data_IF_410522341652
#
_entry.id   IF_410522341652
#
_cell.length_a   1.000
_cell.length_b   1.000
_cell.length_c   1.000
_cell.angle_alpha   90.00
_cell.angle_beta   90.00
_cell.angle_gamma   90.00
#
_symmetry.space_group_name_H-M   'P 1'
#
loop_
_entity.id
_entity.type
_entity.pdbx_description
1 polymer ?
#
# COMPACT_ATOMS: atom_id res chain seq x y z
N UNK A 1 5.40 -10.39 -19.11
CA UNK A 1 4.93 -9.05 -19.45
C UNK A 1 5.96 -8.57 -19.72
N UNK A 2 6.64 -7.88 -20.50
CA UNK A 2 8.04 -7.20 -20.58
C UNK A 2 8.22 -5.92 -20.50
N UNK A 3 9.06 -5.52 -19.67
CA UNK A 3 9.06 -4.32 -18.83
C UNK A 3 9.82 -3.33 -19.92
N UNK A 4 9.10 -1.64 -19.73
CA UNK A 4 9.62 -0.86 -21.12
C UNK A 4 11.37 -0.95 -19.85
N UNK A 5 11.91 -0.26 -20.82
CA UNK A 5 13.74 0.37 -20.19
C UNK A 5 13.39 1.03 -19.44
N UNK A 6 12.24 2.09 -19.47
CA UNK A 6 12.30 3.19 -18.25
C UNK A 6 12.11 2.50 -16.92
N UNK A 7 11.42 1.80 -16.86
CA UNK A 7 10.47 0.78 -15.89
C UNK A 7 11.55 -0.26 -15.22
N UNK A 8 12.76 -0.24 -16.15
CA UNK A 8 13.84 -1.34 -15.34
C UNK A 8 14.99 -0.60 -14.94
N UNK A 9 15.24 0.53 -15.58
CA UNK A 9 15.83 1.35 -14.96
C UNK A 9 15.04 2.27 -13.39
N UNK A 10 14.09 2.53 -13.52
CA UNK A 10 13.25 2.93 -11.84
C UNK A 10 13.60 1.57 -10.72
N UNK A 11 13.53 0.56 -11.49
CA UNK A 11 13.71 -1.43 -10.69
C UNK A 11 15.49 -1.02 -10.53
N UNK A 12 15.62 -0.44 -11.46
CA UNK A 12 17.54 -1.04 -11.02
C UNK A 12 17.54 -0.01 -9.99
N UNK A 13 17.67 1.57 -10.27
CA UNK A 13 17.44 3.08 -9.19
C UNK A 13 17.69 1.96 -8.03
N UNK A 14 16.10 1.71 -7.29
CA UNK A 14 15.78 1.11 -6.29
C UNK A 14 16.49 0.32 -5.89
N UNK A 15 16.92 -0.61 -6.71
CA UNK A 15 17.40 -2.04 -6.21
C UNK A 15 18.88 -1.11 -5.29
N UNK A 16 19.43 -0.54 -5.97
CA UNK A 16 20.76 -0.12 -6.07
C UNK A 16 20.67 0.44 -4.78
N UNK A 17 19.40 1.62 -4.36
CA UNK A 17 19.71 2.42 -3.10
C UNK A 17 19.09 1.63 -2.08
N UNK A 18 18.45 0.23 -2.30
CA UNK A 18 18.39 -0.71 -1.28
C UNK A 18 19.78 -1.31 -0.85
N UNK A 19 20.40 -1.83 -2.04
CA UNK A 19 22.12 -2.49 -1.63
C UNK A 19 22.93 -1.15 -0.88
N UNK A 20 22.54 -0.01 -1.44
CA UNK A 20 23.37 1.17 -0.62
C UNK A 20 22.95 1.22 0.80
N UNK A 21 21.94 1.34 1.09
CA UNK A 21 21.47 0.94 2.32
C UNK A 21 21.73 -0.25 3.35
N UNK A 22 22.03 -1.07 2.89
CA UNK A 22 21.88 -2.55 3.17
C UNK A 22 23.75 -2.54 3.55
N UNK A 23 24.44 -1.58 3.28
CA UNK A 23 25.73 -1.64 3.40
C UNK A 23 26.00 -0.70 4.63
N UNK A 24 25.41 0.56 4.70
CA UNK A 24 25.63 1.18 5.96
C UNK A 24 25.28 0.63 7.66
N UNK A 25 25.94 0.93 8.47
CA UNK A 25 25.57 0.44 9.67
C UNK A 25 24.13 0.29 10.30
N UNK A 26 23.70 -0.48 11.05
CA UNK A 26 22.29 -1.00 11.49
C UNK A 26 21.55 -0.08 11.42
N UNK A 27 22.14 0.68 12.49
CA UNK A 27 21.05 2.07 13.06
C UNK A 27 20.61 2.64 12.49
N UNK A 28 21.37 3.01 11.21
CA UNK A 28 21.27 4.17 9.90
C UNK A 28 20.42 3.68 9.10
N UNK A 29 20.49 1.99 8.10
CA UNK A 29 20.23 1.39 7.70
C UNK A 29 17.95 1.94 7.39
N UNK A 30 17.20 1.91 8.46
CA UNK A 30 16.25 2.65 8.36
C UNK A 30 16.02 3.75 8.03
N UNK A 31 16.98 4.32 8.37
CA UNK A 31 16.85 5.90 8.00
C UNK A 31 16.76 6.25 6.08
N UNK A 32 18.04 5.46 5.80
CA UNK A 32 18.11 5.31 4.47
C UNK A 32 16.59 4.71 3.89
N UNK A 33 16.74 3.51 4.17
CA UNK A 33 14.98 2.63 2.93
C UNK A 33 14.07 3.83 3.54
N UNK A 34 14.09 4.32 4.65
CA UNK A 34 13.12 5.35 4.63
C UNK A 34 12.66 6.54 3.59
N UNK A 35 14.00 6.99 3.49
CA UNK A 35 14.17 7.91 2.54
C UNK A 35 13.86 7.70 1.03
N UNK A 36 15.10 6.42 0.64
CA UNK A 36 14.42 5.29 -0.46
C UNK A 36 13.14 5.76 -0.84
N UNK A 37 11.87 5.04 0.18
CA UNK A 37 10.59 4.34 -0.41
C UNK A 37 10.36 5.96 -0.12
N UNK A 38 10.37 6.74 0.79
CA UNK A 38 9.58 7.78 0.08
C UNK A 38 9.60 8.85 -1.12
N UNK A 39 10.80 8.71 -1.52
CA UNK A 39 10.97 9.45 -2.77
C UNK A 39 10.90 8.82 -4.13
N UNK A 40 10.14 7.73 -4.33
CA UNK A 40 9.64 6.93 -4.54
C UNK A 40 8.06 6.83 -5.07
N UNK A 41 8.15 7.14 -3.99
CA UNK A 41 6.36 7.26 -3.44
C UNK A 41 5.40 8.37 -3.57
N UNK A 42 6.52 9.33 -2.93
CA UNK A 42 5.80 10.99 -3.19
C UNK A 42 5.85 11.85 -4.30
N UNK A 43 6.30 11.48 -5.84
CA UNK A 43 5.98 12.50 -7.04
C UNK A 43 4.76 11.87 -6.92
N UNK A 44 4.26 12.97 -7.39
CA UNK A 44 2.73 12.45 -8.22
C UNK A 44 2.41 12.22 -9.46
N UNK A 45 3.51 10.83 -9.85
CA UNK A 45 3.75 10.40 -11.78
C UNK A 45 2.73 9.50 -11.94
N UNK A 46 2.44 10.11 -13.15
CA UNK A 46 1.77 9.13 -13.84
C UNK A 46 2.48 8.38 -15.23
N UNK A 47 2.03 6.65 -15.09
CA UNK A 47 3.10 6.32 -16.25
C UNK A 47 3.11 7.29 -17.34
N UNK A 48 2.51 7.73 -18.26
CA UNK A 48 2.75 8.72 -19.05
C UNK A 48 3.27 9.61 -18.98
N UNK A 49 4.22 10.28 -17.59
CA UNK A 49 4.64 11.42 -17.58
C UNK A 49 6.38 11.23 -17.90
N UNK A 50 6.54 10.69 -18.42
CA UNK A 50 8.35 10.22 -19.11
C UNK A 50 8.96 11.43 -18.68
N UNK A 51 9.38 12.56 -18.70
CA UNK A 51 10.26 13.60 -18.97
C UNK A 51 10.35 13.70 -17.20
N UNK A 52 9.07 13.41 -16.12
CA UNK A 52 9.13 13.71 -14.88
C UNK A 52 9.95 12.96 -14.55
N UNK A 53 9.48 11.27 -14.93
CA UNK A 53 10.35 10.66 -14.34
C UNK A 53 11.82 10.23 -14.58
N UNK A 54 11.86 10.59 -15.78
CA UNK A 54 13.16 10.86 -16.07
C UNK A 54 14.24 12.08 -15.39
N UNK A 55 13.93 12.90 -15.04
CA UNK A 55 13.98 14.36 -14.42
C UNK A 55 14.01 13.74 -12.77
N UNK A 56 13.18 12.77 -12.51
CA UNK A 56 13.19 12.37 -10.96
C UNK A 56 14.06 11.09 -10.83
N UNK A 57 14.68 10.30 -11.92
CA UNK A 57 15.18 9.20 -12.13
C UNK A 57 17.10 10.04 -11.89
N UNK A 58 17.08 10.91 -12.73
CA UNK A 58 18.32 11.91 -12.96
C UNK A 58 18.51 12.52 -11.13
N UNK A 59 17.91 12.45 -10.90
CA UNK A 59 17.98 13.33 -9.19
C UNK A 59 18.69 12.74 -8.35
N UNK A 60 17.36 11.18 -8.12
CA UNK A 60 17.92 10.30 -7.19
C UNK A 60 18.92 9.54 -7.53
N UNK A 61 19.26 9.33 -8.94
CA UNK A 61 21.01 8.86 -9.14
C UNK A 61 22.09 9.65 -8.90
N UNK A 62 22.02 11.34 -8.67
CA UNK A 62 23.02 11.79 -7.80
C UNK A 62 23.20 11.50 -6.54
N UNK A 63 21.85 11.83 -6.07
CA UNK A 63 21.25 11.78 -4.35
C UNK A 63 22.40 10.47 -3.88
N UNK A 64 21.68 8.78 -5.08
CA UNK A 64 22.72 8.13 -4.23
C UNK A 64 23.79 7.93 -4.52
N UNK A 65 25.02 8.48 -5.12
CA UNK A 65 25.92 8.67 -5.87
C UNK A 65 26.25 8.99 -4.75
N UNK A 66 26.21 10.55 -4.05
CA UNK A 66 26.75 11.29 -2.91
C UNK A 66 26.81 10.28 -1.71
N UNK A 67 24.96 9.40 -1.36
CA UNK A 67 24.82 8.38 -0.31
C UNK A 67 25.66 7.49 -0.46
N UNK A 68 26.26 7.27 -1.58
CA UNK A 68 26.89 5.88 -1.87
C UNK A 68 28.77 6.15 -1.45
N UNK A 69 29.10 7.30 -0.94
CA UNK A 69 30.33 7.28 -0.08
C UNK A 69 30.40 6.68 1.07
N UNK A 70 31.59 6.16 1.39
CA UNK A 70 31.76 5.38 2.82
C UNK A 70 31.72 6.76 3.76
N UNK A 71 31.89 8.11 3.44
CA UNK A 71 31.97 8.86 4.29
C UNK A 71 30.71 9.02 4.77
N UNK A 72 29.59 9.14 4.25
CA UNK A 72 28.53 9.36 4.28
C UNK A 72 27.60 7.87 5.22
N UNK A 73 27.52 7.81 6.19
CA UNK A 73 26.93 7.09 7.03
C UNK A 73 25.80 7.11 7.82
N UNK A 74 25.39 8.81 7.88
CA UNK A 74 23.97 8.85 8.75
C UNK A 74 23.64 10.25 8.16
N UNK A 75 22.09 9.88 8.01
CA UNK A 75 21.25 10.44 7.27
C UNK A 75 19.73 11.22 8.11
N UNK A 76 20.11 12.29 8.51
CA UNK A 76 18.78 12.50 8.88
C UNK A 76 17.34 13.02 8.19
N UNK A 77 15.98 12.36 8.74
CA UNK A 77 15.09 12.29 8.85
C UNK A 77 14.21 13.66 9.07
N UNK A 78 13.44 13.97 7.96
CA UNK A 78 12.80 15.23 8.07
C UNK A 78 11.04 14.78 9.18
N UNK A 79 10.95 15.10 10.17
CA UNK A 79 9.56 14.21 10.77
C UNK A 79 8.38 14.64 9.75
N UNK A 80 8.13 14.47 8.73
CA UNK A 80 7.12 14.60 7.70
C UNK A 80 7.09 13.07 7.35
N UNK A 81 8.72 12.58 6.77
CA UNK A 81 8.91 11.38 6.20
C UNK A 81 8.45 10.25 7.48
N UNK A 82 8.78 10.60 8.53
CA UNK A 82 8.48 9.39 10.07
C UNK A 82 6.65 9.82 9.79
N UNK A 83 6.47 10.67 9.78
CA UNK A 83 4.65 10.99 9.76
C UNK A 83 4.08 10.27 8.96
N UNK A 84 4.68 9.97 7.67
CA UNK A 84 4.11 9.45 6.51
C UNK A 84 4.23 7.88 6.54
N UNK A 85 5.44 7.41 7.22
CA UNK A 85 6.09 6.17 7.25
C UNK A 85 4.91 5.21 8.44
N UNK A 86 4.82 5.94 9.70
CA UNK A 86 4.25 5.72 10.17
C UNK A 86 2.25 5.31 10.12
N UNK A 87 1.61 6.15 8.74
CA UNK A 87 0.19 6.69 8.69
C UNK A 87 0.55 5.13 7.51
N UNK A 88 1.53 5.17 6.81
CA UNK A 88 1.51 3.62 5.63
C UNK A 88 1.45 2.19 6.64
N UNK A 89 1.91 2.58 7.72
CA UNK A 89 2.22 0.81 8.53
C UNK A 89 0.70 0.92 8.90
N UNK A 90 0.38 1.93 9.66
CA UNK A 90 -1.25 1.65 10.14
C UNK A 90 -2.21 1.62 9.42
N UNK A 91 -1.89 1.86 8.32
CA UNK A 91 -3.42 1.68 7.27
C UNK A 91 -3.07 0.19 6.28
N UNK A 92 -1.63 -0.14 6.65
CA UNK A 92 -1.24 -1.54 5.75
C UNK A 92 -1.76 -2.94 6.93
N UNK A 93 -1.87 -2.19 8.39
CA UNK A 93 -2.34 -3.01 9.11
C UNK A 93 -4.19 -3.36 9.50
N UNK A 94 -4.55 -1.57 9.14
CA UNK A 94 -5.74 -2.25 8.68
C UNK A 94 -7.10 -2.58 7.92
N UNK A 95 -5.96 -2.96 6.69
CA UNK A 95 -6.61 -3.55 5.10
C UNK A 95 -6.41 -4.47 5.55
N UNK A 96 -5.46 -5.53 6.07
CA UNK A 96 -5.67 -6.75 6.45
C UNK A 96 -6.58 -7.38 7.47
N UNK A 97 -7.05 -6.53 8.44
CA UNK A 97 -7.85 -7.17 9.35
C UNK A 97 -9.41 -6.79 8.90
N UNK A 98 -9.60 -6.11 7.82
CA UNK A 98 -11.29 -6.29 7.23
C UNK A 98 -11.50 -6.99 6.22
N UNK A 99 -10.48 -8.39 6.17
CA UNK A 99 -10.81 -9.06 4.93
C UNK A 99 -11.22 -10.18 5.59
N UNK A 100 -13.02 -9.88 4.96
CA UNK A 100 -13.72 -11.10 5.23
C UNK A 100 -13.19 -12.54 4.80
N UNK A 101 -12.90 -13.43 5.51
CA UNK A 101 -13.18 -15.02 5.94
C UNK A 101 -14.22 -15.86 5.31
N UNK A 102 -15.10 -15.41 4.22
CA UNK A 102 -15.87 -16.14 3.17
C UNK A 102 -15.20 -16.96 2.94
N UNK A 103 -14.61 -18.36 3.67
CA UNK A 103 -14.57 -19.76 2.98
C UNK A 103 -15.35 -20.81 3.80
N UNK A 104 -15.83 -20.61 4.09
CA UNK A 104 -17.38 -22.02 5.09
C UNK A 104 -17.53 -22.55 3.72
N UNK A 105 -16.96 -23.74 3.73
CA UNK A 105 -17.07 -24.86 2.79
C UNK A 105 -18.74 -25.43 3.70
N UNK A 106 -19.59 -25.35 3.14
CA UNK A 106 -20.92 -26.33 3.82
C UNK A 106 -21.19 -27.40 2.77
N UNK A 107 -20.61 -28.34 3.43
CA UNK A 107 -20.68 -29.90 3.13
C UNK A 107 -21.63 -30.18 3.94
N UNK A 108 -23.07 -30.79 3.70
CA UNK A 108 -23.87 -31.13 4.82
C UNK A 108 -24.66 -32.36 3.74
N UNK A 109 -23.50 -33.40 3.52
CA UNK A 109 -24.36 -34.47 2.92
C UNK A 109 -25.23 -34.89 3.75
N UNK A 110 -26.93 -35.64 3.79
CA UNK A 110 -27.39 -36.11 4.19
C UNK A 110 -27.47 -37.16 5.02
N UNK A 111 -27.71 -37.96 6.34
CA UNK A 111 -28.22 -39.29 6.46
C UNK A 111 -29.13 -39.19 7.50
N UNK A 112 -30.07 -40.03 6.78
CA UNK A 112 -31.27 -40.68 7.91
C UNK A 112 -32.08 -39.80 8.98
N UNK A 113 -33.20 -40.43 8.79
CA UNK A 113 -34.62 -40.37 9.75
C UNK A 113 -35.86 -39.61 9.35
N UNK A 114 -36.92 -40.36 9.27
CA UNK A 114 -37.95 -39.45 9.28
C UNK A 114 -38.50 -39.58 10.67
N UNK A 115 -39.79 -40.06 10.41
CA UNK A 115 -40.42 -38.62 11.74
C UNK A 115 -41.23 -38.40 13.25
N UNK A 116 -41.23 -37.74 13.95
CA UNK A 116 -42.37 -37.76 14.86
C UNK A 116 -41.81 -36.39 15.83
N UNK A 117 -42.79 -35.54 16.56
CA UNK A 117 -43.29 -35.54 17.44
C UNK A 117 -43.01 -34.08 17.69
N UNK A 118 -43.68 -32.53 17.71
CA UNK A 118 -44.83 -31.84 19.22
C UNK A 118 -43.63 -31.18 18.88
N UNK A 119 -43.80 -29.01 18.76
CA UNK A 119 -44.04 -28.23 19.34
C UNK A 119 -42.97 -27.95 19.92
N UNK A 120 -42.42 -26.06 20.13
CA UNK A 120 -43.40 -24.97 20.28
C UNK A 120 -43.15 -23.94 19.71
N UNK A 121 -43.81 -22.57 19.15
CA UNK A 121 -43.48 -21.60 18.71
C UNK A 121 -42.85 -20.69 19.49
N UNK A 122 -42.06 -19.47 19.28
CA UNK A 122 -42.05 -18.02 19.61
C UNK A 122 -40.38 -17.51 19.13
N UNK A 123 -41.54 -16.69 18.01
CA UNK A 123 -40.43 -15.54 18.01
C UNK A 123 -38.89 -15.19 17.70
N UNK A 124 -38.64 -14.77 16.45
CA UNK A 124 -38.81 -12.97 16.68
C UNK A 124 -37.64 -12.76 15.25
N UNK A 125 -38.39 -11.74 14.61
CA UNK A 125 -38.40 -10.82 13.15
C UNK A 125 -37.06 -10.36 12.76
N UNK A 126 -36.45 -10.62 11.73
CA UNK A 126 -35.38 -10.40 11.56
C UNK A 126 -35.23 -9.21 10.39
N UNK A 127 -35.56 -8.26 10.04
CA UNK A 127 -35.66 -7.23 8.75
C UNK A 127 -34.87 -7.40 7.75
N UNK A 128 -35.72 -7.68 6.93
CA UNK A 128 -34.95 -7.61 5.32
C UNK A 128 -34.21 -6.02 5.10
N UNK A 129 -32.98 -5.32 5.24
CA UNK A 129 -32.71 -4.30 4.49
C UNK A 129 -31.84 -5.00 3.10
N UNK A 130 -32.29 -4.83 2.29
CA UNK A 130 -31.60 -4.52 1.04
C UNK A 130 -30.65 -3.48 0.98
N UNK A 131 -29.22 -3.67 0.73
CA UNK A 131 -28.78 -2.71 0.28
C UNK A 131 -28.01 -2.89 -1.13
N UNK A 132 -28.75 -2.22 -2.20
CA UNK A 132 -28.60 -2.61 -3.35
C UNK A 132 -26.85 -2.48 -4.05
N UNK A 133 -26.78 -3.03 -4.76
CA UNK A 133 -25.47 -3.36 -5.19
C UNK A 133 -25.49 -2.41 -6.51
N UNK A 134 -24.57 -1.59 -6.00
CA UNK A 134 -24.18 -0.40 -6.54
C UNK A 134 -22.62 -0.47 -6.39
N UNK A 135 -21.79 -1.30 -7.56
CA UNK A 135 -20.54 -1.43 -7.86
C UNK A 135 -19.80 -0.23 -7.78
N UNK A 136 -18.88 -0.08 -7.36
CA UNK A 136 -18.12 1.24 -7.42
C UNK A 136 -16.86 1.07 -8.25
N UNK A 137 -16.72 1.14 -9.13
CA UNK A 137 -15.38 0.84 -10.31
C UNK A 137 -14.13 1.25 -9.53
N UNK A 138 -13.30 0.37 -9.70
CA UNK A 138 -11.86 0.48 -9.50
C UNK A 138 -10.71 1.15 -9.99
N UNK A 139 -11.33 1.72 -10.37
CA UNK A 139 -10.30 2.89 -11.57
C UNK A 139 -10.75 4.24 -10.71
N UNK A 140 -9.92 5.05 -10.03
CA UNK A 140 -9.80 6.55 -10.44
C UNK A 140 -8.43 6.91 -9.62
N UNK A 141 -7.70 6.37 -10.54
CA UNK A 141 -6.56 7.86 -10.84
C UNK A 141 -7.66 9.36 -10.53
N UNK A 142 -7.38 10.29 -9.43
CA UNK A 142 -8.44 11.44 -9.22
C UNK A 142 -8.82 11.55 -7.97
N UNK A 143 -8.09 12.78 -7.25
CA UNK A 143 -8.47 13.70 -6.69
C UNK A 143 -9.60 13.59 -5.41
N UNK A 144 -9.14 13.57 -4.14
CA UNK A 144 -10.15 14.54 -3.14
C UNK A 144 -8.82 15.26 -2.68
N UNK A 145 -8.34 17.03 -3.22
CA UNK A 145 -7.36 17.99 -2.72
C UNK A 145 -8.40 18.23 -1.33
N UNK A 146 -8.30 18.69 -0.07
CA UNK A 146 -9.07 19.50 0.65
C UNK A 146 -9.18 20.67 0.29
N UNK A 147 -10.41 21.44 0.06
CA UNK A 147 -10.31 22.99 0.08
C UNK A 147 -9.80 23.51 0.83
N UNK A 148 -9.19 24.68 0.13
CA UNK A 148 -8.86 25.79 0.82
C UNK A 148 -9.81 27.18 1.40
N UNK A 149 -10.57 26.64 2.24
CA UNK A 149 -11.47 28.07 2.60
C UNK A 149 -11.15 29.25 2.87
N UNK A 150 -11.62 29.89 1.77
CA UNK A 150 -11.61 31.42 1.54
C UNK A 150 -12.16 31.98 2.92
N UNK A 151 -11.21 33.09 3.72
CA UNK A 151 -11.57 34.74 3.79
C UNK A 151 -10.83 35.53 3.97
#
# INVERSE_FOLDING_TARGET
MTRSGLQQDVINLYRQGVRNAMSKPAEARANFLLHLRYNFRNPKLRQRDYTAIEHQLRKMSRTLEMLSEPSTQRISISPEWQNWWQEEISQSRSRTSNSPSNRATENKTSLDQAPGGATSEQVVKQQVLKKEDGGRDRDQWGGKLPGHGGT
#
